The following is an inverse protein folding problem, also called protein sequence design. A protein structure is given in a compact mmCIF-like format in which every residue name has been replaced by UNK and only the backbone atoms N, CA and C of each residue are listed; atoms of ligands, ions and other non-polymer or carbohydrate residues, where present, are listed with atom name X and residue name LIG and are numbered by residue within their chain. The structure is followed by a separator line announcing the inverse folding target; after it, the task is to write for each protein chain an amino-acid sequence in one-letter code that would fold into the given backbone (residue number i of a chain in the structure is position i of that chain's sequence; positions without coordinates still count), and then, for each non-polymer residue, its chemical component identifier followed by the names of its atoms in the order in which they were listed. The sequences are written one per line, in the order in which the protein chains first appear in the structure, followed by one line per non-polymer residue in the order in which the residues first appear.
data_IF_435209393178
#
_entry.id   IF_435209393178
#
_cell.length_a   1.000
_cell.length_b   1.000
_cell.length_c   1.000
_cell.angle_alpha   90.00
_cell.angle_beta   90.00
_cell.angle_gamma   90.00
#
_symmetry.space_group_name_H-M   'P 1'
#
loop_
_entity.id
_entity.type
_entity.pdbx_description
1 polymer ?
#
# COMPACT_ATOMS: atom_id res chain seq x y z
N UNK A 1 -17.65 63.84 -0.41
CA UNK A 1 -18.79 63.43 -1.68
C UNK A 1 -19.31 62.06 -0.93
N UNK A 2 -20.27 61.80 -0.32
CA UNK A 2 -21.43 60.28 -0.45
C UNK A 2 -21.70 59.72 -1.21
N UNK A 3 -21.90 58.50 -1.41
CA UNK A 3 -21.83 57.90 -2.38
C UNK A 3 -22.78 56.49 -2.11
N UNK A 4 -23.90 56.41 -1.49
CA UNK A 4 -24.71 55.00 -0.97
C UNK A 4 -24.83 53.88 -2.39
N UNK A 5 -24.84 52.96 -2.51
CA UNK A 5 -25.15 51.90 -3.49
C UNK A 5 -25.84 50.89 -2.96
N UNK A 6 -26.59 50.94 -2.30
CA UNK A 6 -27.78 49.94 -1.68
C UNK A 6 -28.20 48.73 -3.27
N UNK A 7 -27.88 47.73 -3.02
CA UNK A 7 -28.82 46.38 -4.15
C UNK A 7 -29.04 45.61 -3.48
N UNK A 8 -30.16 45.23 -3.14
CA UNK A 8 -30.73 44.18 -2.84
C UNK A 8 -30.85 42.80 -3.52
N UNK A 9 -30.11 41.44 -3.25
CA UNK A 9 -30.45 40.68 -3.57
C UNK A 9 -30.87 39.29 -2.63
N UNK A 10 -32.16 39.01 -2.65
CA UNK A 10 -32.80 38.23 -2.01
C UNK A 10 -32.24 36.46 -2.28
N UNK A 11 -32.19 35.21 -1.42
CA UNK A 11 -31.76 33.75 -1.63
C UNK A 11 -32.78 33.17 -1.95
N UNK A 12 -32.29 32.70 -2.92
CA UNK A 12 -32.98 31.85 -3.47
C UNK A 12 -33.46 30.43 -2.84
N UNK A 13 -34.54 29.70 -2.19
CA UNK A 13 -34.76 28.81 -1.69
C UNK A 13 -34.00 27.38 -2.42
N UNK A 14 -33.04 26.45 -1.91
CA UNK A 14 -32.89 25.44 -2.78
C UNK A 14 -33.67 24.58 -1.98
N UNK A 15 -34.84 24.02 -2.80
CA UNK A 15 -35.23 23.05 -2.72
C UNK A 15 -35.06 21.35 -2.19
N UNK A 16 -35.46 20.99 -0.83
CA UNK A 16 -34.79 19.61 -0.13
C UNK A 16 -35.60 18.84 -0.79
N UNK A 17 -34.28 18.03 -1.40
CA UNK A 17 -34.77 16.53 -2.06
C UNK A 17 -34.41 15.57 -0.82
N UNK A 18 -35.07 14.62 -0.86
CA UNK A 18 -35.29 13.91 0.28
C UNK A 18 -34.38 13.18 -0.15
N UNK A 19 -32.79 12.86 0.90
CA UNK A 19 -32.09 11.38 0.56
C UNK A 19 -33.13 10.18 1.21
N UNK A 20 -33.06 9.21 0.56
CA UNK A 20 -33.71 8.01 1.02
C UNK A 20 -32.62 7.19 1.91
N UNK A 21 -32.20 7.15 3.06
CA UNK A 21 -31.64 5.95 3.56
C UNK A 21 -31.76 4.50 3.07
N UNK A 22 -31.06 4.19 2.10
CA UNK A 22 -30.84 2.65 2.00
C UNK A 22 -30.05 2.43 3.69
N UNK A 23 -30.36 1.37 4.09
CA UNK A 23 -29.82 0.63 5.31
C UNK A 23 -29.07 -0.16 4.54
N UNK A 24 -27.73 -0.29 4.90
CA UNK A 24 -26.96 -1.60 4.20
C UNK A 24 -26.77 -2.38 5.34
N UNK A 25 -27.81 -3.23 5.60
CA UNK A 25 -27.65 -4.77 6.28
C UNK A 25 -27.28 -5.53 5.50
N UNK A 26 -26.10 -6.23 5.70
CA UNK A 26 -25.86 -7.35 5.43
C UNK A 26 -24.80 -8.43 6.16
N UNK A 27 -25.18 -9.00 6.48
CA UNK A 27 -24.95 -9.88 7.43
C UNK A 27 -26.03 -11.26 6.97
N UNK A 28 -25.55 -12.20 6.60
CA UNK A 28 -26.42 -13.47 6.67
C UNK A 28 -26.46 -13.85 8.09
N UNK A 29 -26.86 -14.14 8.59
CA UNK A 29 -26.99 -15.39 10.12
C UNK A 29 -27.34 -16.70 9.55
N UNK A 30 -26.35 -17.44 9.96
CA UNK A 30 -26.27 -19.19 9.33
C UNK A 30 -27.17 -19.60 10.10
N UNK A 31 -28.75 -19.84 10.19
CA UNK A 31 -29.37 -20.97 11.08
C UNK A 31 -29.41 -22.25 10.12
N UNK A 32 -28.58 -23.48 10.68
CA UNK A 32 -29.40 -24.55 10.23
C UNK A 32 -29.06 -25.54 11.32
N UNK A 33 -30.51 -25.63 11.04
CA UNK A 33 -30.87 -26.87 12.04
C UNK A 33 -30.84 -28.18 11.38
N UNK A 34 -29.93 -29.23 11.00
CA UNK A 34 -30.27 -30.70 11.18
C UNK A 34 -29.45 -31.43 12.00
N UNK A 35 -30.43 -32.14 13.47
CA UNK A 35 -29.85 -33.16 13.87
C UNK A 35 -29.84 -34.36 13.39
N UNK A 36 -28.65 -35.04 12.90
CA UNK A 36 -28.48 -36.81 13.25
C UNK A 36 -27.12 -37.39 14.02
N UNK A 37 -27.37 -38.18 14.90
CA UNK A 37 -26.39 -38.49 15.75
C UNK A 37 -25.52 -39.84 14.70
N UNK A 38 -23.93 -39.44 14.98
CA UNK A 38 -23.34 -40.87 15.13
C UNK A 38 -22.23 -40.27 16.01
N UNK A 39 -21.80 -41.05 16.80
CA UNK A 39 -20.19 -41.49 17.23
C UNK A 39 -18.84 -40.34 17.80
N UNK A 40 -19.06 -40.24 19.27
CA UNK A 40 -17.58 -39.29 19.48
C UNK A 40 -16.51 -40.08 19.19
N UNK A 41 -15.45 -39.45 18.60
CA UNK A 41 -14.40 -39.14 18.40
C UNK A 41 -13.67 -38.18 18.76
N UNK A 42 -12.93 -38.23 19.80
CA UNK A 42 -12.24 -36.62 20.29
C UNK A 42 -10.90 -36.55 19.57
N UNK A 43 -11.36 -35.72 18.23
CA UNK A 43 -10.17 -34.95 17.52
C UNK A 43 -9.80 -33.59 18.24
N UNK A 44 -8.62 -34.09 19.54
CA UNK A 44 -8.43 -32.68 20.35
C UNK A 44 -7.24 -31.76 19.00
N UNK A 45 -8.63 -30.67 18.86
CA UNK A 45 -8.11 -29.66 17.78
C UNK A 45 -7.06 -28.84 19.27
N UNK A 46 -5.74 -29.12 18.58
CA UNK A 46 -4.68 -28.82 19.08
C UNK A 46 -5.10 -27.03 18.72
N UNK A 47 -4.90 -25.92 19.75
CA UNK A 47 -4.82 -24.46 19.19
C UNK A 47 -4.42 -24.25 18.01
N UNK A 48 -4.79 -24.19 16.78
CA UNK A 48 -4.17 -23.69 15.55
C UNK A 48 -2.58 -22.53 16.36
N UNK A 49 -1.48 -22.84 15.93
CA UNK A 49 -0.72 -21.78 15.88
C UNK A 49 -0.82 -20.63 15.26
N UNK A 50 -1.47 -20.07 15.75
CA UNK A 50 -1.66 -18.15 14.86
C UNK A 50 -0.54 -17.52 15.23
N UNK A 51 0.31 -17.88 14.12
CA UNK A 51 0.72 -17.02 13.63
C UNK A 51 1.15 -15.53 14.07
N UNK A 52 1.30 -15.08 14.94
CA UNK A 52 1.00 -13.71 15.76
C UNK A 52 2.31 -12.95 14.92
N UNK A 53 1.79 -11.95 13.70
CA UNK A 53 3.09 -11.20 13.25
C UNK A 53 3.67 -10.01 14.15
N UNK A 54 4.91 -10.45 14.29
CA UNK A 54 5.88 -9.92 15.05
C UNK A 54 5.41 -8.12 14.74
N UNK A 55 5.37 -7.41 15.85
CA UNK A 55 5.42 -6.12 15.96
C UNK A 55 6.86 -5.44 15.64
N UNK A 56 6.83 -4.36 14.59
CA UNK A 56 8.23 -4.02 14.39
C UNK A 56 7.96 -2.75 15.29
N UNK A 57 7.16 -2.37 15.88
CA UNK A 57 7.57 -1.15 16.33
C UNK A 57 6.29 -0.85 17.86
N UNK A 58 7.12 -0.89 18.89
CA UNK A 58 5.85 -0.58 20.38
C UNK A 58 6.24 0.83 20.91
N UNK A 59 5.07 1.49 21.53
CA UNK A 59 5.12 2.69 22.13
C UNK A 59 3.96 2.99 22.22
N UNK A 60 3.55 4.65 21.99
CA UNK A 60 2.64 5.01 22.75
C UNK A 60 1.38 5.86 21.78
N UNK A 61 0.43 5.95 22.00
CA UNK A 61 -1.06 6.59 21.18
C UNK A 61 -1.09 7.40 22.04
N UNK A 62 -0.98 8.60 21.95
CA UNK A 62 -1.62 10.25 22.89
C UNK A 62 -2.59 10.81 22.10
N UNK A 63 -3.46 11.39 23.31
CA UNK A 63 -4.49 12.25 22.82
C UNK A 63 -4.60 12.98 24.10
N UNK A 64 -4.03 13.88 23.97
CA UNK A 64 -3.76 15.03 25.19
C UNK A 64 -3.39 14.37 26.29
N UNK A 65 -4.11 14.25 27.23
CA UNK A 65 -3.85 13.31 28.50
C UNK A 65 -4.06 12.01 28.52
N UNK A 66 -4.38 11.56 27.80
CA UNK A 66 -4.94 10.17 27.52
C UNK A 66 -3.70 9.51 26.93
N UNK A 67 -3.44 8.58 27.16
CA UNK A 67 -2.06 7.56 26.48
C UNK A 67 -2.25 6.41 27.27
N UNK A 68 -1.78 5.35 25.79
CA UNK A 68 -2.47 3.92 26.08
C UNK A 68 -1.11 3.44 25.36
N UNK A 69 -0.50 2.33 25.82
CA UNK A 69 0.16 1.56 25.44
C UNK A 69 -0.04 0.49 23.96
N UNK A 70 0.62 0.75 23.05
CA UNK A 70 0.31 0.26 21.65
C UNK A 70 1.65 -0.18 20.37
N UNK A 71 0.78 -1.35 19.57
CA UNK A 71 2.10 -2.10 18.43
C UNK A 71 1.79 -1.68 17.71
N UNK A 72 2.77 -1.91 16.62
CA UNK A 72 3.04 -1.54 15.37
C UNK A 72 3.20 -2.76 14.56
N UNK A 73 1.98 -3.05 13.71
CA UNK A 73 2.39 -4.57 12.58
C UNK A 73 2.10 -3.77 11.32
N UNK A 74 3.26 -4.15 10.31
CA UNK A 74 3.07 -3.84 8.89
C UNK A 74 2.08 -4.28 7.95
N UNK A 75 1.19 -4.10 7.45
CA UNK A 75 -0.02 -4.33 6.77
C UNK A 75 -0.06 -5.24 5.81
N UNK A 76 1.26 -5.13 5.38
CA UNK A 76 1.69 -6.21 3.96
C UNK A 76 3.13 -6.63 4.05
N UNK A 77 3.44 -8.11 3.56
CA UNK A 77 4.52 -8.62 4.03
C UNK A 77 5.06 -8.96 2.38
N UNK A 78 6.50 -8.98 2.82
CA UNK A 78 6.75 -9.85 1.20
C UNK A 78 7.70 -11.02 1.49
N UNK A 79 7.34 -11.26 2.74
CA UNK A 79 8.25 -12.51 3.53
C UNK A 79 7.88 -13.83 2.57
N UNK A 80 7.06 -13.82 1.74
CA UNK A 80 6.59 -15.25 0.76
C UNK A 80 7.37 -14.73 -0.71
N UNK A 81 7.99 -13.37 -0.82
CA UNK A 81 8.13 -13.66 -2.32
C UNK A 81 9.48 -14.30 -2.24
N UNK A 82 10.08 -15.29 -4.04
CA UNK A 82 11.10 -15.52 -3.75
C UNK A 82 12.03 -14.92 -3.79
N UNK A 83 13.24 -15.08 -3.14
CA UNK A 83 14.19 -14.35 -3.01
C UNK A 83 15.36 -14.96 -3.47
N UNK A 84 16.64 -14.22 -4.79
CA UNK A 84 17.69 -14.83 -5.31
C UNK A 84 18.65 -14.45 -4.13
N UNK A 85 20.00 -15.39 -4.35
CA UNK A 85 21.15 -14.84 -3.97
C UNK A 85 22.10 -15.15 -5.43
N UNK A 86 23.26 -13.65 -5.60
CA UNK A 86 23.72 -14.01 -6.48
C UNK A 86 24.74 -15.24 -6.26
N UNK A 87 25.30 -15.81 -6.75
CA UNK A 87 26.17 -16.94 -6.71
C UNK A 87 27.42 -16.95 -7.73
N UNK A 88 28.12 -17.11 -7.27
CA UNK A 88 29.72 -17.66 -8.01
C UNK A 88 29.49 -19.13 -8.91
N UNK A 89 28.98 -18.41 -10.00
CA UNK A 89 28.89 -19.28 -11.29
C UNK A 89 29.73 -20.84 -11.22
N UNK A 90 31.44 -20.80 -11.06
CA UNK A 90 32.38 -21.64 -10.87
C UNK A 90 32.40 -22.51 -9.20
N UNK A 91 32.12 -21.57 -8.80
CA UNK A 91 32.46 -21.96 -6.71
C UNK A 91 31.42 -22.24 -6.42
N UNK A 92 30.00 -21.67 -6.98
CA UNK A 92 29.06 -22.34 -6.20
C UNK A 92 28.67 -21.33 -4.58
N UNK A 93 29.27 -20.64 -4.39
CA UNK A 93 29.45 -19.94 -3.62
C UNK A 93 28.69 -18.32 -3.67
N UNK A 94 28.22 -17.75 -2.55
CA UNK A 94 27.14 -17.13 -2.05
C UNK A 94 28.30 -15.46 -2.74
N UNK A 95 28.20 -14.77 -3.85
CA UNK A 95 28.80 -13.41 -3.53
C UNK A 95 28.27 -12.37 -2.72
N UNK A 96 29.33 -11.57 -2.37
CA UNK A 96 29.21 -10.26 -1.19
C UNK A 96 29.38 -9.04 -2.04
N UNK A 97 28.81 -7.94 -2.34
CA UNK A 97 28.98 -7.08 -2.44
C UNK A 97 30.13 -5.80 -2.14
N UNK A 98 30.92 -5.23 -2.58
CA UNK A 98 32.23 -4.49 -1.77
C UNK A 98 31.93 -3.27 -2.92
N UNK A 99 31.86 -1.86 -1.81
CA UNK A 99 31.99 -1.03 -2.82
C UNK A 99 33.63 -0.50 -3.21
N UNK A 100 33.64 0.09 -4.58
CA UNK A 100 34.70 0.28 -5.20
C UNK A 100 35.24 1.43 -4.93
N UNK A 101 35.83 2.14 -5.47
CA UNK A 101 36.40 3.92 -5.50
C UNK A 101 36.36 3.68 -6.98
N UNK A 102 35.80 4.74 -7.95
CA UNK A 102 35.44 4.48 -9.04
C UNK A 102 36.52 5.18 -10.43
N UNK A 103 37.39 6.06 -9.39
CA UNK A 103 38.94 6.15 -10.28
C UNK A 103 39.90 5.42 -10.18
N UNK A 104 40.05 4.28 -9.03
CA UNK A 104 40.93 3.97 -8.85
C UNK A 104 40.82 2.43 -9.37
N UNK A 105 39.44 1.94 -9.03
CA UNK A 105 39.05 0.45 -8.73
C UNK A 105 39.52 -0.29 -7.79
N UNK A 106 40.15 0.21 -6.36
CA UNK A 106 40.35 -0.31 -5.76
C UNK A 106 39.23 -0.55 -4.43
N UNK A 107 38.99 -1.44 -3.91
CA UNK A 107 37.82 -1.58 -2.77
C UNK A 107 38.13 -0.58 -1.26
N UNK A 108 37.13 -0.11 -1.28
CA UNK A 108 36.80 0.47 0.06
C UNK A 108 36.87 -0.11 1.03
N UNK A 109 37.59 0.28 2.66
CA UNK A 109 37.09 -0.13 3.77
C UNK A 109 36.34 0.24 4.52
N UNK A 110 35.20 -0.16 5.08
CA UNK A 110 34.25 0.17 5.91
C UNK A 110 34.33 1.38 6.45
N UNK A 111 35.69 1.25 6.79
CA UNK A 111 35.91 2.67 7.86
C UNK A 111 36.40 3.78 7.37
N UNK A 112 36.66 3.73 5.94
CA UNK A 112 36.85 4.83 5.19
C UNK A 112 35.68 5.10 4.25
N UNK A 113 35.08 4.77 4.32
CA UNK A 113 33.54 5.24 3.57
C UNK A 113 32.39 5.73 4.54
N UNK A 114 32.49 7.29 3.74
CA UNK A 114 31.69 8.50 4.10
C UNK A 114 31.01 9.22 3.03
N UNK A 115 29.68 9.71 3.45
CA UNK A 115 28.77 10.33 3.23
C UNK A 115 29.13 11.53 2.66
N UNK A 116 28.92 11.73 1.15
CA UNK A 116 29.05 12.85 0.02
C UNK A 116 27.83 13.24 -0.34
N UNK A 117 27.28 14.68 -0.32
CA UNK A 117 26.57 15.28 -1.06
C UNK A 117 27.17 15.89 -2.35
N UNK A 118 26.41 15.78 -3.56
CA UNK A 118 26.79 16.63 -4.49
C UNK A 118 26.71 17.57 -5.02
N UNK A 119 27.71 18.52 -5.24
CA UNK A 119 27.27 20.00 -5.23
C UNK A 119 26.85 19.79 -6.84
N UNK A 120 26.34 20.89 -7.10
CA UNK A 120 26.01 21.70 -8.90
C UNK A 120 27.25 21.33 -9.48
N UNK A 121 28.96 21.90 -9.24
CA UNK A 121 30.00 21.58 -9.50
C UNK A 121 30.33 20.22 -9.95
N UNK A 122 29.44 18.99 -9.32
CA UNK A 122 30.54 17.85 -9.10
C UNK A 122 31.00 17.44 -8.30
N UNK A 123 31.78 18.76 -7.38
CA UNK A 123 32.11 18.65 -6.49
C UNK A 123 31.34 17.74 -4.74
N UNK A 124 31.66 17.68 -3.71
CA UNK A 124 31.55 16.56 -2.61
C UNK A 124 31.12 17.16 -1.18
N UNK A 125 30.40 17.39 -0.70
CA UNK A 125 30.34 17.83 0.49
C UNK A 125 30.04 16.68 1.07
N UNK A 126 31.32 16.33 2.32
CA UNK A 126 31.46 15.19 3.31
C UNK A 126 30.47 15.55 4.37
N UNK A 127 29.81 14.75 4.44
CA UNK A 127 28.83 14.50 6.17
C UNK A 127 29.06 13.61 6.99
N UNK A 128 29.83 14.52 8.18
CA UNK A 128 30.34 13.05 9.40
C UNK A 128 29.03 12.46 10.12
N UNK A 129 29.11 11.00 10.01
CA UNK A 129 28.23 10.67 11.00
C UNK A 129 27.44 11.23 12.39
N UNK A 130 28.45 12.02 13.02
CA UNK A 130 28.53 12.94 14.17
C UNK A 130 27.15 13.85 13.87
N UNK A 131 27.42 14.42 12.61
CA UNK A 131 26.88 15.49 12.11
C UNK A 131 25.30 15.22 11.80
N UNK A 132 25.03 14.09 11.03
CA UNK A 132 23.91 13.37 10.99
C UNK A 132 22.97 12.78 11.56
N UNK A 133 23.88 12.35 12.73
CA UNK A 133 23.21 12.12 14.22
C UNK A 133 22.42 12.88 14.64
N UNK A 134 23.59 14.52 14.66
CA UNK A 134 22.98 15.45 15.01
C UNK A 134 21.34 16.15 14.68
N UNK A 135 20.92 15.62 13.52
CA UNK A 135 20.21 16.33 13.20
C UNK A 135 19.35 14.81 12.52
N UNK A 136 18.88 14.26 13.23
CA UNK A 136 18.69 12.59 13.21
C UNK A 136 17.57 12.86 14.76
N UNK A 137 16.10 12.72 14.36
CA UNK A 137 14.97 13.13 15.67
C UNK A 137 15.36 11.69 16.28
N UNK A 138 15.30 11.85 17.78
CA UNK A 138 15.21 10.98 18.83
C UNK A 138 13.75 10.51 18.69
N UNK A 139 13.74 9.23 18.82
CA UNK A 139 11.89 8.39 18.81
C UNK A 139 11.92 8.48 20.28
N UNK A 140 10.53 9.57 20.48
CA UNK A 140 9.88 9.38 21.61
C UNK A 140 8.84 7.80 21.59
N UNK A 141 9.02 7.51 20.57
CA UNK A 141 8.53 6.47 20.51
C UNK A 141 6.65 6.51 20.61
N UNK A 142 6.35 7.72 20.74
CA UNK A 142 4.83 7.64 20.50
C UNK A 142 4.27 9.04 19.66
N UNK A 143 3.07 8.34 19.29
CA UNK A 143 2.24 8.64 18.39
C UNK A 143 1.65 9.96 19.14
N UNK A 144 1.57 10.56 18.60
CA UNK A 144 0.52 12.46 19.53
C UNK A 144 -0.66 12.62 18.21
N UNK A 145 -1.62 12.51 18.67
CA UNK A 145 -2.59 13.20 17.80
C UNK A 145 -3.03 14.39 17.65
N UNK A 146 -2.24 15.56 16.83
CA UNK A 146 -2.18 16.63 16.79
C UNK A 146 -4.07 17.07 16.89
N UNK A 147 -4.40 16.59 15.52
CA UNK A 147 -5.49 16.89 14.82
C UNK A 147 -6.30 15.92 14.10
N UNK A 148 -7.61 16.36 13.82
CA UNK A 148 -8.69 15.22 13.28
C UNK A 148 -9.02 15.92 12.05
N UNK A 149 -9.59 15.56 10.97
CA UNK A 149 -9.70 15.46 9.08
C UNK A 149 -10.98 14.30 9.22
N UNK A 150 -12.01 14.91 8.52
CA UNK A 150 -12.98 14.50 8.12
C UNK A 150 -12.77 12.95 7.22
N UNK A 151 -13.48 11.83 7.41
CA UNK A 151 -12.84 10.95 6.52
C UNK A 151 -13.30 11.38 5.55
N UNK A 152 -12.13 10.24 4.62
CA UNK A 152 -12.22 10.49 3.04
C UNK A 152 -11.49 11.76 2.49
N UNK A 153 -11.14 12.83 3.41
CA UNK A 153 -10.91 13.95 2.94
C UNK A 153 -9.73 14.37 2.64
N UNK A 154 -8.61 13.01 2.55
CA UNK A 154 -7.45 13.10 1.93
C UNK A 154 -7.00 12.03 0.78
N UNK A 155 -7.15 12.49 -0.62
CA UNK A 155 -6.73 11.65 -1.60
C UNK A 155 -5.62 10.69 -1.55
N UNK A 156 -5.81 9.79 -2.22
CA UNK A 156 -5.43 8.38 -2.28
C UNK A 156 -3.69 8.68 -2.40
N UNK A 157 -3.38 9.32 -3.07
CA UNK A 157 -1.61 9.98 -3.63
C UNK A 157 -0.78 10.18 -2.61
N UNK A 158 -1.50 10.36 -1.25
CA UNK A 158 -0.95 10.60 0.00
C UNK A 158 -0.67 9.70 0.78
N UNK A 159 -1.47 8.31 0.95
CA UNK A 159 -0.93 7.45 1.63
C UNK A 159 -0.16 6.44 0.88
N UNK A 160 0.96 5.92 1.52
CA UNK A 160 2.09 5.27 1.42
C UNK A 160 2.14 3.67 1.64
N UNK A 161 2.36 4.26 3.38
CA UNK A 161 2.40 2.31 3.88
C UNK A 161 1.47 1.98 4.88
N UNK A 162 0.55 1.29 4.91
CA UNK A 162 -0.03 0.68 5.59
C UNK A 162 0.25 0.14 7.08
N UNK A 163 -0.09 0.23 8.24
CA UNK A 163 0.43 -0.97 9.44
C UNK A 163 -0.80 -0.61 9.93
N UNK A 164 -0.97 -1.90 10.94
CA UNK A 164 -2.05 -1.92 11.79
C UNK A 164 -1.44 -1.48 13.07
N UNK A 165 -2.28 -0.70 13.85
CA UNK A 165 -1.98 -0.60 15.37
C UNK A 165 -3.18 -1.00 16.02
N UNK A 166 -2.70 -1.80 17.30
CA UNK A 166 -3.38 -2.56 18.05
C UNK A 166 -3.15 -2.01 19.63
N UNK A 167 -3.40 -2.07 21.14
CA UNK A 167 -2.97 -2.21 22.43
C UNK A 167 -2.31 -3.39 22.61
N UNK A 168 -1.04 -3.15 22.90
CA UNK A 168 -0.56 -3.70 23.35
C UNK A 168 -0.06 -4.36 24.73
N UNK A 169 -0.93 -4.27 25.73
CA UNK A 169 -1.31 -4.21 26.93
C UNK A 169 -3.15 -4.34 27.24
N UNK A 170 -3.33 -5.29 28.17
CA UNK A 170 -4.83 -5.10 28.42
C UNK A 170 -5.60 -3.78 29.43
N UNK A 171 -4.09 -3.23 29.90
CA UNK A 171 -4.73 -1.88 30.73
C UNK A 171 -5.18 -0.21 29.55
N UNK A 172 -4.17 -0.92 28.47
CA UNK A 172 -4.38 0.71 27.48
C UNK A 172 -5.33 -0.06 26.43
N UNK A 173 -6.02 -0.97 26.93
CA UNK A 173 -7.27 -1.29 25.70
C UNK A 173 -8.30 -0.75 25.83
N UNK A 174 -8.76 0.06 26.97
CA UNK A 174 -9.96 0.62 27.53
C UNK A 174 -9.95 2.20 26.58
N UNK A 175 -8.59 2.46 27.01
CA UNK A 175 -8.71 4.11 26.36
C UNK A 175 -7.97 3.86 24.71
N UNK A 176 -7.36 2.91 24.36
CA UNK A 176 -7.15 2.83 22.67
C UNK A 176 -9.01 2.63 22.39
N UNK A 177 -9.89 1.57 22.96
CA UNK A 177 -11.40 1.36 22.17
C UNK A 177 -11.88 2.69 22.53
N UNK A 178 -11.81 3.34 23.47
CA UNK A 178 -12.43 4.82 23.61
C UNK A 178 -12.27 5.86 22.36
N UNK A 179 -11.01 5.89 22.20
CA UNK A 179 -10.08 6.73 20.78
C UNK A 179 -10.45 6.62 19.73
N UNK A 180 -10.54 4.82 19.58
CA UNK A 180 -11.00 4.69 18.36
C UNK A 180 -12.30 4.70 18.14
N UNK A 181 -13.67 4.33 19.13
CA UNK A 181 -14.80 4.61 19.05
C UNK A 181 -15.59 5.79 18.64
N UNK A 182 -14.47 7.02 19.25
CA UNK A 182 -14.72 8.34 19.62
C UNK A 182 -14.55 8.93 17.68
N UNK A 183 -13.38 8.26 17.07
CA UNK A 183 -13.56 8.46 16.00
C UNK A 183 -14.22 7.97 14.81
N UNK A 184 -14.48 7.15 15.02
CA UNK A 184 -15.41 6.19 14.16
C UNK A 184 -16.72 6.93 14.52
N UNK A 185 -17.42 6.92 15.41
CA UNK A 185 -19.16 7.56 15.71
C UNK A 185 -18.94 9.57 15.19
N UNK A 186 -17.42 10.06 14.78
CA UNK A 186 -17.31 11.41 14.57
C UNK A 186 -17.26 11.35 13.18
N UNK A 187 -16.74 9.92 12.32
CA UNK A 187 -16.43 9.73 10.95
C UNK A 187 -15.18 10.79 10.84
N UNK A 188 -14.30 10.34 12.18
CA UNK A 188 -13.20 11.77 11.48
C UNK A 188 -11.82 10.26 11.98
N UNK A 189 -10.50 11.12 11.05
CA UNK A 189 -9.51 10.15 10.71
C UNK A 189 -8.11 11.03 11.59
N UNK A 190 -7.56 10.38 12.54
CA UNK A 190 -6.41 11.17 13.34
C UNK A 190 -5.25 11.81 12.27
N UNK A 191 -5.03 12.93 12.44
CA UNK A 191 -3.89 13.09 11.80
C UNK A 191 -2.29 13.38 12.80
N UNK A 192 -1.20 12.48 12.96
CA UNK A 192 -0.06 12.15 14.00
C UNK A 192 1.06 12.14 13.46
N UNK A 193 1.82 12.62 14.33
CA UNK A 193 3.41 12.66 13.82
C UNK A 193 3.92 11.43 14.59
N UNK A 194 4.87 10.53 13.94
CA UNK A 194 5.66 9.39 14.08
C UNK A 194 6.98 9.34 14.07
N UNK A 195 8.20 9.40 14.59
CA UNK A 195 9.51 8.99 14.59
C UNK A 195 9.45 7.17 14.10
N UNK A 196 10.12 7.61 12.95
CA UNK A 196 10.04 6.22 12.54
C UNK A 196 12.05 5.62 11.77
N UNK A 197 12.44 4.78 12.17
CA UNK A 197 13.90 4.38 11.60
C UNK A 197 14.79 6.55 11.60
N UNK A 198 14.71 6.98 12.63
CA UNK A 198 15.27 8.28 13.27
C UNK A 198 14.67 9.31 12.27
N UNK A 199 13.63 9.40 11.70
CA UNK A 199 12.98 10.03 10.67
C UNK A 199 11.44 10.94 11.16
N UNK A 200 11.14 11.54 11.17
CA UNK A 200 9.66 11.67 11.41
C UNK A 200 8.41 11.80 10.47
N UNK A 201 7.54 10.87 10.05
CA UNK A 201 6.60 10.98 9.32
C UNK A 201 5.32 11.33 9.36
N UNK A 202 4.39 11.89 8.68
CA UNK A 202 3.21 12.21 9.05
C UNK A 202 2.34 10.93 9.01
N UNK A 203 1.58 10.79 9.60
CA UNK A 203 0.58 9.24 9.82
C UNK A 203 -0.68 9.63 9.62
N UNK A 204 -1.49 8.87 9.47
CA UNK A 204 -3.16 9.12 9.19
C UNK A 204 -3.65 7.75 10.34
N UNK A 205 -4.62 8.38 10.85
CA UNK A 205 -5.05 7.01 11.81
C UNK A 205 -6.58 6.41 11.33
N UNK A 206 -6.68 5.70 11.07
CA UNK A 206 -8.31 5.29 10.91
C UNK A 206 -8.83 3.93 11.23
N UNK A 207 -9.79 4.41 11.95
CA UNK A 207 -10.85 3.32 12.92
C UNK A 207 -10.86 2.23 11.44
N UNK A 208 -10.91 0.86 12.11
CA UNK A 208 -11.44 -0.19 11.26
C UNK A 208 -11.41 -1.17 12.13
N UNK A 209 -12.92 -1.70 12.08
CA UNK A 209 -13.06 -2.81 13.28
C UNK A 209 -12.52 -2.42 14.19
N UNK A 210 -11.82 -3.68 14.93
CA UNK A 210 -11.61 -3.30 16.50
C UNK A 210 -10.14 -2.68 16.57
N UNK A 211 -9.78 -2.47 15.70
CA UNK A 211 -8.38 -1.39 15.39
C UNK A 211 -8.27 0.00 14.84
N UNK A 212 -7.01 0.37 14.83
CA UNK A 212 -6.51 0.88 13.63
C UNK A 212 -5.74 0.92 12.62
N UNK A 213 -6.13 1.33 11.49
CA UNK A 213 -5.07 1.48 10.69
C UNK A 213 -4.41 2.96 10.55
N UNK A 214 -3.07 2.34 10.87
CA UNK A 214 -1.97 3.74 10.50
C UNK A 214 -1.37 3.58 8.92
N UNK A 215 -1.44 4.50 8.14
CA UNK A 215 -1.16 5.05 7.02
C UNK A 215 0.07 6.33 7.57
N UNK A 216 1.23 5.95 6.64
CA UNK A 216 2.65 6.57 6.67
C UNK A 216 1.86 7.74 5.59
N UNK A 217 1.79 8.87 5.58
CA UNK A 217 1.76 9.51 4.35
C UNK A 217 2.89 10.64 3.80
N UNK A 218 3.19 10.38 2.73
CA UNK A 218 4.02 11.74 1.70
C UNK A 218 4.27 12.80 2.20
N UNK A 219 5.14 13.57 2.00
CA UNK A 219 5.47 14.96 2.47
C UNK A 219 5.01 15.47 1.10
N UNK A 220 4.90 17.07 0.84
CA UNK A 220 4.04 17.60 0.26
C UNK A 220 5.14 17.87 -1.18
N UNK A 221 6.71 17.91 -1.00
CA UNK A 221 7.36 17.76 -2.03
C UNK A 221 7.36 16.64 -2.58
N UNK A 222 7.01 15.29 -1.91
CA UNK A 222 6.74 13.90 -2.98
C UNK A 222 5.55 13.96 -3.85
N UNK A 223 4.15 14.74 -4.01
CA UNK A 223 3.40 14.22 -4.48
C UNK A 223 3.52 15.69 -5.59
N UNK A 224 3.49 14.70 -6.87
CA UNK A 224 3.28 15.34 -8.13
C UNK A 224 1.68 16.12 -8.58
N UNK A 225 1.52 17.60 -8.53
CA UNK A 225 0.24 17.87 -9.18
C UNK A 225 -0.28 16.93 -10.42
N UNK A 226 -1.52 16.81 -10.42
CA UNK A 226 -2.45 15.76 -11.35
C UNK A 226 -2.07 16.87 -12.89
N UNK A 227 -2.83 18.27 -12.85
CA UNK A 227 -3.00 19.08 -13.59
C UNK A 227 -1.43 19.35 -14.67
N UNK A 228 -0.74 18.94 -13.84
CA UNK A 228 0.84 18.85 -14.58
C UNK A 228 0.69 17.93 -15.75
N UNK A 229 -0.02 17.05 -15.65
CA UNK A 229 0.36 16.06 -16.57
C UNK A 229 -1.31 15.54 -17.52
N UNK A 230 -2.40 15.95 -16.77
CA UNK A 230 -3.42 15.70 -17.18
C UNK A 230 -3.87 17.08 -18.31
N UNK A 231 -3.60 18.06 -17.92
CA UNK A 231 -3.92 19.32 -18.55
C UNK A 231 -3.85 19.46 -20.40
N UNK A 232 -2.82 18.93 -20.05
CA UNK A 232 -3.15 18.36 -21.77
C UNK A 232 -3.14 17.40 -22.72
N UNK A 233 -4.42 16.84 -21.81
CA UNK A 233 -5.43 15.76 -22.32
C UNK A 233 -6.43 16.72 -23.06
N UNK A 234 -6.62 16.48 -24.18
CA UNK A 234 -7.70 16.76 -24.99
C UNK A 234 -9.55 16.06 -24.82
N UNK A 235 -10.17 16.64 -24.32
CA UNK A 235 -11.33 16.48 -24.20
C UNK A 235 -12.11 16.67 -25.72
N UNK A 236 -11.75 15.70 -26.40
CA UNK A 236 -12.38 15.04 -27.55
C UNK A 236 -14.21 14.99 -27.69
N UNK A 237 -14.87 14.77 -28.79
CA UNK A 237 -16.22 14.59 -29.27
C UNK A 237 -15.65 12.59 -29.52
N UNK A 238 -16.73 12.00 -28.23
CA UNK A 238 -16.80 10.68 -27.89
C UNK A 238 -17.28 10.20 -29.17
N UNK A 239 -17.17 9.25 -30.33
CA UNK A 239 -18.11 8.19 -31.35
C UNK A 239 -18.99 7.91 -30.28
N UNK A 240 -20.33 7.88 -30.31
CA UNK A 240 -21.27 7.21 -29.54
C UNK A 240 -21.95 6.03 -29.66
N UNK A 241 -21.50 5.81 -31.16
CA UNK A 241 -21.71 4.20 -30.79
C UNK A 241 -20.19 3.48 -30.48
N UNK A 242 -18.94 3.64 -31.05
CA UNK A 242 -17.89 3.38 -29.88
C UNK A 242 -17.99 3.60 -28.39
N UNK A 243 -18.67 4.27 -27.89
CA UNK A 243 -19.01 4.55 -26.45
C UNK A 243 -19.84 3.30 -26.29
N UNK A 244 -20.88 3.20 -26.75
CA UNK A 244 -21.79 2.15 -26.44
C UNK A 244 -21.30 0.89 -26.68
N UNK A 245 -20.73 0.49 -27.00
CA UNK A 245 -19.79 -0.75 -27.22
C UNK A 245 -18.64 -0.93 -26.55
N UNK A 246 -17.81 -0.19 -26.35
CA UNK A 246 -17.13 -0.29 -24.95
C UNK A 246 -17.75 -0.16 -23.86
N UNK A 247 -18.64 0.69 -23.40
CA UNK A 247 -19.55 0.13 -22.59
C UNK A 247 -20.29 -1.36 -21.72
N UNK A 248 -20.81 -1.50 -22.94
CA UNK A 248 -21.23 -3.09 -23.20
C UNK A 248 -19.86 -4.26 -22.75
N UNK A 249 -18.82 -4.05 -23.01
CA UNK A 249 -17.42 -4.64 -22.90
C UNK A 249 -17.61 -4.40 -21.26
N UNK A 250 -17.45 -3.29 -21.05
CA UNK A 250 -17.37 -3.18 -19.21
C UNK A 250 -18.00 -4.16 -18.29
N UNK A 251 -19.30 -3.65 -18.81
CA UNK A 251 -20.63 -4.48 -18.23
C UNK A 251 -20.39 -6.21 -18.28
N UNK A 252 -19.64 -6.69 -19.46
CA UNK A 252 -19.80 -7.69 -19.57
C UNK A 252 -18.50 -8.92 -18.27
N UNK A 253 -17.65 -7.73 -18.57
CA UNK A 253 -16.26 -8.04 -17.98
C UNK A 253 -16.42 -7.26 -16.03
N UNK A 254 -17.40 -6.34 -16.33
CA UNK A 254 -17.63 -6.16 -14.47
C UNK A 254 -17.55 -7.34 -13.43
N UNK A 255 -17.09 -7.42 -12.16
CA UNK A 255 -17.45 -8.45 -11.42
C UNK A 255 -16.55 -7.89 -10.43
N UNK A 256 -17.37 -8.29 -8.92
CA UNK A 256 -17.17 -8.38 -7.52
C UNK A 256 -15.91 -8.78 -7.47
N UNK A 257 -15.31 -7.51 -6.74
CA UNK A 257 -14.02 -7.22 -5.98
C UNK A 257 -13.38 -8.96 -5.57
N UNK A 258 -12.65 -9.64 -6.01
CA UNK A 258 -12.11 -10.67 -5.80
C UNK A 258 -10.37 -10.86 -5.43
N UNK A 259 -9.23 -10.97 -3.86
CA UNK A 259 -7.98 -10.64 -3.74
C UNK A 259 -7.28 -11.81 -4.84
N UNK A 260 -7.75 -12.82 -4.90
CA UNK A 260 -7.53 -13.49 -6.29
C UNK A 260 -7.11 -13.27 -7.74
N UNK A 261 -8.00 -12.29 -8.12
CA UNK A 261 -7.51 -11.35 -9.36
C UNK A 261 -5.87 -11.16 -9.01
N UNK A 262 -5.46 -10.57 -7.81
CA UNK A 262 -4.31 -9.78 -7.89
C UNK A 262 -2.93 -11.13 -7.67
N UNK A 263 -3.17 -12.34 -7.97
CA UNK A 263 -1.70 -12.99 -7.94
C UNK A 263 -0.80 -13.06 -8.91
N UNK A 264 0.18 -13.25 -8.29
CA UNK A 264 1.75 -12.89 -8.93
C UNK A 264 1.65 -14.55 -9.75
N UNK A 265 1.99 -14.49 -11.25
CA UNK A 265 1.94 -15.60 -12.17
C UNK A 265 3.48 -16.23 -12.06
N UNK A 266 4.47 -14.98 -12.00
CA UNK A 266 5.83 -15.25 -12.36
C UNK A 266 6.23 -15.94 -10.88
N UNK A 267 5.69 -15.68 -9.34
CA UNK A 267 6.11 -16.18 -8.40
C UNK A 267 5.58 -17.69 -8.31
N UNK A 268 4.20 -17.93 -8.67
CA UNK A 268 3.74 -19.18 -8.75
C UNK A 268 4.69 -19.83 -9.87
N UNK A 269 4.96 -19.41 -10.63
CA UNK A 269 5.87 -20.42 -11.53
C UNK A 269 7.40 -20.25 -11.32
N UNK A 270 8.07 -19.47 -10.34
CA UNK A 270 9.51 -19.88 -9.58
C UNK A 270 9.02 -20.97 -8.97
N UNK A 271 8.00 -20.65 -7.87
CA UNK A 271 8.04 -21.75 -6.66
C UNK A 271 8.14 -23.05 -6.99
N UNK A 272 6.70 -23.44 -8.60
CA UNK A 272 6.71 -24.72 -9.15
C UNK A 272 8.27 -25.03 -9.88
N UNK A 273 8.76 -23.51 -10.25
CA UNK A 273 10.26 -24.16 -11.06
C UNK A 273 11.26 -24.82 -10.24
N UNK A 274 11.37 -24.03 -8.85
CA UNK A 274 12.15 -24.34 -7.30
C UNK A 274 11.81 -26.13 -7.10
N UNK A 275 10.64 -26.11 -6.72
CA UNK A 275 10.23 -27.27 -6.52
C UNK A 275 10.32 -28.68 -7.46
N UNK A 276 10.09 -28.50 -8.47
CA UNK A 276 10.65 -29.10 -9.59
C UNK A 276 12.47 -29.37 -9.35
N UNK A 277 13.24 -28.84 -9.06
CA UNK A 277 14.66 -28.83 -8.93
C UNK A 277 14.64 -29.50 -7.39
N UNK A 278 14.13 -28.77 -6.86
CA UNK A 278 14.92 -29.93 -5.36
C UNK A 278 14.43 -31.30 -5.52
N UNK A 279 12.65 -31.58 -6.45
CA UNK A 279 12.88 -32.93 -6.58
C UNK A 279 14.32 -33.78 -7.57
N UNK A 280 14.36 -33.30 -8.37
CA UNK A 280 15.45 -33.56 -9.54
C UNK A 280 17.19 -33.56 -8.62
N UNK A 281 17.92 -34.85 -8.69
CA UNK A 281 19.29 -34.62 -8.18
C UNK A 281 19.87 -33.42 -8.71
N UNK A 282 20.99 -33.02 -8.16
CA UNK A 282 21.72 -31.59 -8.83
C UNK A 282 22.43 -32.75 -10.22
N UNK A 283 22.32 -31.88 -11.53
CA UNK A 283 22.84 -32.10 -13.10
C UNK A 283 23.69 -30.54 -13.22
N UNK A 284 24.92 -30.84 -13.03
CA UNK A 284 25.66 -29.98 -13.13
C UNK A 284 25.68 -29.45 -14.52
N UNK A 285 25.65 -27.52 -14.40
CA UNK A 285 26.50 -26.30 -14.82
C UNK A 285 24.81 -26.49 -16.17
N UNK A 286 24.86 -24.72 -16.23
CA UNK A 286 23.81 -24.52 -17.15
C UNK A 286 24.40 -23.82 -18.25
N UNK A 287 24.15 -24.46 -19.46
CA UNK A 287 24.38 -23.43 -21.04
C UNK A 287 23.34 -22.48 -20.91
N UNK A 288 24.12 -21.43 -21.48
CA UNK A 288 23.96 -19.96 -21.86
C UNK A 288 22.65 -19.80 -23.20
N UNK A 289 21.63 -19.53 -22.76
CA UNK A 289 20.70 -18.96 -24.09
C UNK A 289 20.73 -18.05 -24.70
N UNK A 290 20.97 -17.33 -25.48
CA UNK A 290 20.73 -16.72 -26.33
C UNK A 290 19.69 -16.40 -26.51
N UNK A 291 19.56 -14.55 -26.09
CA UNK A 291 18.12 -14.12 -25.87
C UNK A 291 18.49 -13.32 -27.81
N UNK A 292 16.97 -13.62 -28.52
CA UNK A 292 16.76 -12.51 -29.56
C UNK A 292 15.66 -11.51 -29.25
N UNK A 293 16.20 -10.34 -30.06
CA UNK A 293 15.24 -9.21 -29.67
C UNK A 293 14.25 -9.09 -30.25
N UNK A 294 13.22 -8.97 -29.34
CA UNK A 294 11.45 -8.64 -30.04
C UNK A 294 11.83 -6.91 -30.92
N UNK A 295 11.25 -7.17 -32.02
CA UNK A 295 11.09 -6.12 -33.19
C UNK A 295 9.49 -5.04 -32.97
N UNK A 296 9.68 -4.45 -33.02
CA UNK A 296 8.44 -3.05 -33.96
C UNK A 296 6.96 -3.09 -33.23
N UNK A 297 6.94 -2.09 -32.80
CA UNK A 297 5.75 -1.39 -32.50
C UNK A 297 4.46 -1.27 -33.85
N UNK A 298 3.12 -1.87 -33.54
CA UNK A 298 2.06 -2.41 -34.54
C UNK A 298 0.90 -0.94 -34.01
N UNK A 299 0.82 0.23 -34.68
CA UNK A 299 -0.83 1.08 -33.96
C UNK A 299 -1.47 0.02 -34.20
N UNK A 300 -1.81 -0.59 -33.45
CA UNK A 300 -3.68 -1.27 -34.53
C UNK A 300 -4.76 -0.32 -33.70
N UNK A 301 -5.14 -0.49 -35.47
CA UNK A 301 -6.29 0.83 -35.16
C UNK A 301 -7.51 0.04 -33.88
N UNK A 302 -8.02 0.59 -33.00
CA UNK A 302 -8.94 0.47 -31.80
C UNK A 302 -10.36 -0.53 -32.45
N UNK A 303 -11.18 0.44 -33.45
CA UNK A 303 -12.02 -0.20 -34.05
C UNK A 303 -11.82 -1.85 -34.77
N UNK A 304 -10.31 -2.68 -34.69
CA UNK A 304 -10.46 -3.82 -35.03
C UNK A 304 -9.83 -4.20 -34.18
N UNK A 305 -9.29 -3.90 -33.25
CA UNK A 305 -8.89 -4.73 -31.49
C UNK A 305 -10.03 -5.16 -31.24
N UNK A 306 -11.21 -3.48 -31.09
CA UNK A 306 -12.68 -4.10 -30.49
C UNK A 306 -13.43 -5.06 -31.30
N UNK A 307 -13.68 -5.19 -32.44
CA UNK A 307 -14.37 -5.90 -33.28
C UNK A 307 -13.56 -7.36 -32.89
N UNK A 308 -12.09 -8.17 -32.89
CA UNK A 308 -11.56 -9.02 -32.54
C UNK A 308 -11.78 -9.61 -31.05
N UNK A 309 -11.86 -8.64 -30.13
CA UNK A 309 -12.24 -8.91 -28.97
C UNK A 309 -13.99 -9.84 -28.59
N UNK A 310 -14.85 -8.57 -29.48
CA UNK A 310 -16.24 -9.49 -29.87
C UNK A 310 -16.53 -10.65 -30.19
N UNK A 311 -16.16 -10.49 -31.29
CA UNK A 311 -15.91 -11.89 -32.07
C UNK A 311 -15.19 -13.19 -31.45
N UNK A 312 -14.56 -13.12 -30.54
CA UNK A 312 -13.76 -13.77 -29.46
C UNK A 312 -14.56 -14.69 -28.45
N UNK A 313 -15.17 -13.24 -27.68
CA UNK A 313 -16.25 -13.54 -26.93
C UNK A 313 -17.55 -14.43 -27.79
N UNK A 314 -18.21 -14.07 -28.29
CA UNK A 314 -19.51 -14.75 -29.34
C UNK A 314 -19.38 -15.91 -29.55
N UNK A 315 -18.04 -16.68 -29.38
CA UNK A 315 -17.66 -18.46 -29.61
C UNK A 315 -17.54 -19.11 -28.44
N UNK A 316 -17.62 -18.40 -27.50
CA UNK A 316 -17.87 -19.57 -26.06
C UNK A 316 -18.94 -19.27 -25.32
N UNK A 317 -20.10 -19.06 -25.69
CA UNK A 317 -21.21 -18.86 -25.06
C UNK A 317 -21.80 -20.41 -25.84
#
# INVERSE_FOLDING_TARGET
MVGDFSSNGKPRSYSSSRITTMSLDWFPACTNPVRNHLAASRLSCSPEDQIVPHSFWKGYLKLSLVTCAVELTPATSESEKVRFHTLNAETGNRVISRYVDSVTHKPVRDDDEVRGFEKEDGSYIVLEEDELEAVALESTRTIDIDKFVPRDSIGWIWYDKPHYLAPSDKVGQEAFSVIREAMEKSSVSGLARLVMYRRERAVLLEPRGPGIVLWTLRFGDEVRNADDYFSAIEEGKLDTKLLSMVRKLIKDKTEDWNPDFLQDPVQKNLQSMITAKKKKKPATSPKSRKTEPASGGNVINIMDALRKSLAKEGKKS
#
